data_IF_996307286502
#
_entry.id   IF_996307286502
#
_cell.length_a   1.000
_cell.length_b   1.000
_cell.length_c   1.000
_cell.angle_alpha   90.00
_cell.angle_beta   90.00
_cell.angle_gamma   90.00
#
_symmetry.space_group_name_H-M   'P 1'
#
loop_
_entity.id
_entity.type
_entity.pdbx_description
1 polymer ?
#
# COMPACT_ATOMS: atom_id res chain seq x y z
N UNK A 1 0.47 -10.82 25.35
CA UNK A 1 -0.75 -10.50 25.49
C UNK A 1 -0.88 -10.31 23.86
N UNK A 2 -0.68 -10.92 22.70
CA UNK A 2 -1.11 -10.81 21.66
C UNK A 2 -2.02 -11.91 21.41
N UNK A 3 -1.70 -13.11 21.90
CA UNK A 3 -2.26 -14.17 21.14
C UNK A 3 -3.57 -14.55 21.79
N UNK A 4 -4.10 -13.62 23.20
CA UNK A 4 -5.05 -14.05 23.69
C UNK A 4 -6.43 -12.95 22.77
N UNK A 5 -6.23 -12.10 22.17
CA UNK A 5 -6.53 -11.44 21.01
C UNK A 5 -6.83 -12.16 19.89
N UNK A 6 -6.27 -12.85 19.82
CA UNK A 6 -6.51 -13.72 18.16
C UNK A 6 -7.83 -14.40 18.30
N UNK A 7 -8.30 -14.95 19.76
CA UNK A 7 -9.61 -15.30 19.91
C UNK A 7 -10.87 -14.68 19.29
N UNK A 8 -10.46 -13.35 19.55
CA UNK A 8 -11.71 -12.25 18.92
C UNK A 8 -11.15 -12.20 17.74
N UNK A 9 -10.79 -12.77 16.76
CA UNK A 9 -10.23 -12.10 15.49
C UNK A 9 -10.70 -13.08 14.86
N UNK A 10 -11.07 -14.68 14.80
CA UNK A 10 -11.17 -15.75 14.29
C UNK A 10 -12.45 -15.72 13.50
N UNK A 11 -13.45 -14.88 13.73
CA UNK A 11 -14.15 -14.31 12.72
C UNK A 11 -14.39 -13.69 11.63
N UNK A 12 -13.40 -13.02 11.59
CA UNK A 12 -13.35 -11.05 10.91
C UNK A 12 -12.55 -12.25 9.51
N UNK A 13 -13.14 -11.79 8.46
CA UNK A 13 -12.13 -12.07 7.31
C UNK A 13 -11.16 -10.83 7.53
N UNK A 14 -10.04 -11.38 6.24
CA UNK A 14 -8.73 -10.34 5.76
C UNK A 14 -9.49 -9.20 4.92
N UNK A 15 -10.51 -9.16 4.12
CA UNK A 15 -11.42 -8.36 3.84
C UNK A 15 -12.14 -7.06 4.39
N UNK A 16 -12.21 -7.52 5.82
CA UNK A 16 -13.09 -6.96 6.99
C UNK A 16 -11.56 -5.58 7.07
N UNK A 17 -10.87 -6.53 7.61
CA UNK A 17 -9.41 -5.57 7.83
C UNK A 17 -8.67 -4.97 6.42
N UNK A 18 -9.00 -5.28 5.40
CA UNK A 18 -7.47 -4.40 4.56
C UNK A 18 -8.85 -3.14 3.38
N UNK A 19 -10.25 -3.76 3.63
CA UNK A 19 -11.18 -2.90 3.04
C UNK A 19 -11.44 -2.83 1.64
N UNK A 20 -11.54 -1.75 1.07
CA UNK A 20 -11.41 -1.25 -0.33
C UNK A 20 -10.50 -0.56 -0.53
N UNK A 21 -8.95 -0.83 -0.84
CA UNK A 21 -7.61 -0.19 -1.05
C UNK A 21 -7.23 0.12 -2.37
N UNK A 22 -7.01 1.55 -2.46
CA UNK A 22 -7.16 1.70 -4.04
C UNK A 22 -5.52 0.92 -4.57
N UNK A 23 -5.43 0.58 -6.02
CA UNK A 23 -3.85 0.11 -5.92
C UNK A 23 -4.07 1.01 -7.82
N UNK A 24 -2.63 0.98 -7.61
CA UNK A 24 -2.08 1.53 -8.83
C UNK A 24 -2.03 1.02 -10.00
N UNK A 25 -1.80 0.98 -11.28
CA UNK A 25 -1.18 0.93 -12.41
C UNK A 25 0.15 0.85 -12.71
N UNK A 26 1.29 0.30 -13.12
CA UNK A 26 2.88 0.17 -13.39
C UNK A 26 2.94 1.15 -13.97
N UNK A 27 2.32 1.62 -15.19
CA UNK A 27 3.00 2.68 -16.14
C UNK A 27 2.22 4.30 -15.66
N UNK A 28 1.84 4.24 -13.79
CA UNK A 28 1.10 5.82 -13.64
C UNK A 28 2.22 6.70 -13.39
N UNK A 29 1.96 7.90 -12.96
CA UNK A 29 2.74 8.95 -12.95
C UNK A 29 3.09 8.57 -11.48
N UNK A 30 4.86 9.16 -10.80
CA UNK A 30 4.54 8.65 -9.31
C UNK A 30 4.04 9.80 -8.39
N UNK A 31 3.75 10.62 -8.72
CA UNK A 31 3.23 11.87 -8.31
C UNK A 31 1.59 11.33 -7.98
N UNK A 32 0.97 10.83 -8.75
CA UNK A 32 -0.18 9.80 -7.78
C UNK A 32 -0.20 9.05 -7.28
N UNK A 33 0.87 8.31 -7.17
CA UNK A 33 0.82 7.01 -5.76
C UNK A 33 1.49 7.86 -5.01
N UNK A 34 1.98 8.69 -4.78
CA UNK A 34 2.39 9.98 -3.80
C UNK A 34 0.80 10.62 -3.14
N UNK A 35 -0.19 10.92 -4.27
CA UNK A 35 -1.15 11.46 -4.17
C UNK A 35 -1.79 10.84 -3.41
N UNK A 36 -2.56 9.83 -3.97
CA UNK A 36 -2.97 8.50 -3.22
C UNK A 36 -2.75 8.12 -2.32
N UNK A 37 -1.74 7.97 -1.70
CA UNK A 37 -0.86 7.64 -0.19
C UNK A 37 -0.88 8.57 0.81
N UNK A 38 -0.93 9.81 0.37
CA UNK A 38 -1.34 11.06 1.52
C UNK A 38 -2.60 11.14 1.71
N UNK A 39 -3.47 10.98 0.58
CA UNK A 39 -5.04 11.31 0.98
C UNK A 39 -5.57 10.27 1.12
N UNK A 40 -5.31 8.81 1.13
CA UNK A 40 -5.56 7.89 1.95
C UNK A 40 -5.15 7.22 3.18
N UNK A 41 -4.35 7.86 3.67
CA UNK A 41 -3.37 7.81 4.66
C UNK A 41 -2.34 6.33 4.30
N UNK A 42 -2.36 5.75 3.52
CA UNK A 42 -1.62 4.57 2.96
C UNK A 42 0.03 4.61 2.82
N UNK A 43 0.46 3.41 3.79
CA UNK A 43 1.67 3.46 4.14
C UNK A 43 2.25 2.22 2.45
N UNK A 44 1.33 1.36 2.06
CA UNK A 44 1.67 0.51 1.23
C UNK A 44 0.45 1.16 0.15
N UNK A 45 1.03 0.72 -0.77
CA UNK A 45 0.53 0.90 -2.87
C UNK A 45 0.13 -0.16 -3.05
N UNK A 46 -0.68 -1.58 -3.63
CA UNK A 46 -0.64 -2.21 -4.68
C UNK A 46 -0.37 -1.35 -5.80
N UNK A 47 0.24 -2.48 -6.55
CA UNK A 47 0.75 -1.89 -8.16
C UNK A 47 0.69 -2.88 -8.70
N UNK A 48 -0.13 -2.97 -9.39
CA UNK A 48 -0.40 -3.68 -10.59
C UNK A 48 -0.10 -3.32 -12.73
N UNK A 49 0.34 -4.42 -13.17
CA UNK A 49 0.18 -4.89 -14.60
C UNK A 49 -1.03 -5.47 -15.44
N UNK A 50 -1.62 -5.27 -15.71
CA UNK A 50 -3.29 -5.20 -16.25
C UNK A 50 -3.85 -6.19 -15.78
N UNK A 51 -4.12 -5.57 -14.87
CA UNK A 51 -4.80 -6.00 -13.39
C UNK A 51 -4.36 -7.46 -12.52
N UNK A 52 -3.11 -7.13 -12.30
CA UNK A 52 -2.22 -8.28 -12.37
C UNK A 52 -0.96 -7.80 -11.16
N UNK A 53 -1.27 -8.05 -9.88
CA UNK A 53 -0.35 -7.39 -8.96
C UNK A 53 1.35 -8.08 -8.77
N UNK A 54 2.08 -6.84 -9.65
CA UNK A 54 3.46 -7.07 -9.86
C UNK A 54 4.26 -6.45 -8.62
N UNK A 55 3.42 -5.54 -7.51
CA UNK A 55 4.54 -5.10 -6.73
C UNK A 55 3.73 -4.41 -5.39
N UNK A 56 4.43 -4.13 -4.46
CA UNK A 56 3.69 -3.02 -3.68
C UNK A 56 5.10 -1.90 -3.43
N UNK A 57 4.65 -0.64 -3.57
CA UNK A 57 5.44 0.97 -3.11
C UNK A 57 5.19 1.21 -1.72
N UNK A 58 5.83 1.30 -1.18
CA UNK A 58 5.96 1.85 0.26
C UNK A 58 6.56 3.39 0.47
N UNK A 59 5.81 4.01 1.62
CA UNK A 59 6.50 5.33 1.38
C UNK A 59 7.97 5.43 1.79
N UNK A 60 8.92 4.26 1.87
CA UNK A 60 10.35 4.44 2.26
C UNK A 60 10.77 4.31 0.95
N UNK A 61 10.39 3.68 0.26
CA UNK A 61 10.94 3.75 -1.36
C UNK A 61 10.60 4.73 -2.00
N UNK A 62 9.58 6.11 -1.92
CA UNK A 62 9.12 7.06 -2.51
C UNK A 62 10.44 8.06 -1.35
N UNK A 63 10.74 8.07 -0.36
CA UNK A 63 11.99 8.60 0.64
C UNK A 63 13.18 8.22 -0.62
N UNK A 64 13.35 7.17 -0.60
CA UNK A 64 14.86 6.77 -1.27
C UNK A 64 14.88 7.07 -2.36
N UNK A 65 13.67 7.09 -3.61
CA UNK A 65 13.74 7.44 -4.60
C UNK A 65 14.25 9.04 -4.63
N UNK A 66 13.52 9.83 -3.89
CA UNK A 66 13.62 11.31 -3.72
C UNK A 66 15.15 10.92 -3.39
N UNK A 67 15.62 10.83 -2.46
CA UNK A 67 17.26 10.99 -2.36
C UNK A 67 18.12 11.29 -3.02
N UNK A 68 18.05 9.89 -3.99
CA UNK A 68 18.95 9.72 -5.32
C UNK A 68 18.95 10.86 -6.10
N UNK A 69 17.50 11.17 -6.61
CA UNK A 69 17.22 12.35 -7.13
C UNK A 69 18.28 13.83 -6.74
N UNK A 70 18.57 13.95 -5.65
CA UNK A 70 18.97 15.49 -5.06
C UNK A 70 20.48 14.97 -4.44
N UNK A 71 21.17 14.08 -5.29
CA UNK A 71 21.96 13.63 -5.29
C UNK A 71 23.05 13.84 -6.57
#
# INVERSE_FOLDING_TARGET
MFAGQCKMIGKQTVHDLVGNQPALDIDAPLMEAVHLMVENNLINLPILDKGELVGMLRDNDLLAAASAYFS
#
